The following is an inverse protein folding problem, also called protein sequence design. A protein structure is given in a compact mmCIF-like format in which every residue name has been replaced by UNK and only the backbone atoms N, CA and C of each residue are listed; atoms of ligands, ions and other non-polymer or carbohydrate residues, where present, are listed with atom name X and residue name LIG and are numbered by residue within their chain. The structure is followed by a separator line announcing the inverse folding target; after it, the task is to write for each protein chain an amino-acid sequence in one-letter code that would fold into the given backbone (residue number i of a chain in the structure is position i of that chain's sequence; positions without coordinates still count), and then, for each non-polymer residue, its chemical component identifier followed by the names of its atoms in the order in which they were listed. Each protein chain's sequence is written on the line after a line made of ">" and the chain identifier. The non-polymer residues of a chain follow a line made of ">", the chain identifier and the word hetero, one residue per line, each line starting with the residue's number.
data_IF_739758145246
#
_entry.id   IF_739758145246
#
_cell.length_a   1.000
_cell.length_b   1.000
_cell.length_c   1.000
_cell.angle_alpha   90.00
_cell.angle_beta   90.00
_cell.angle_gamma   90.00
#
_symmetry.space_group_name_H-M   'P 1'
#
loop_
_entity.id
_entity.type
_entity.pdbx_description
1 polymer ?
#
# COMPACT_ATOMS: atom_id res chain seq x y z
N UNK A 1 5.65 32.53 -20.63
CA UNK A 1 5.16 32.06 -19.35
C UNK A 1 4.32 31.10 -19.03
N UNK A 2 5.33 30.09 -18.51
CA UNK A 2 5.18 28.70 -17.87
C UNK A 2 3.58 28.55 -16.79
N UNK A 3 2.93 28.54 -16.86
CA UNK A 3 2.23 28.61 -15.90
C UNK A 3 2.40 27.63 -15.07
N UNK A 4 2.33 27.77 -13.61
CA UNK A 4 2.57 26.60 -12.73
C UNK A 4 2.03 25.99 -12.44
N UNK A 5 1.43 24.94 -13.18
CA UNK A 5 0.27 24.23 -13.41
C UNK A 5 0.32 23.51 -11.85
N UNK A 6 -0.24 23.71 -10.95
CA UNK A 6 0.01 23.01 -9.48
C UNK A 6 -0.34 21.64 -9.65
N UNK A 7 0.89 20.53 -9.60
CA UNK A 7 0.99 19.48 -9.33
C UNK A 7 -1.04 18.57 -9.17
N UNK A 8 -1.30 17.53 -10.03
CA UNK A 8 -2.72 17.23 -9.73
C UNK A 8 -2.50 15.97 -8.91
N UNK A 9 -2.86 16.22 -7.20
CA UNK A 9 -2.68 15.61 -6.09
C UNK A 9 -3.34 14.19 -6.16
N UNK A 10 -2.91 13.33 -5.84
CA UNK A 10 -3.85 11.75 -5.79
C UNK A 10 -3.55 11.37 -4.21
N UNK A 11 -5.14 11.04 -3.69
CA UNK A 11 -5.27 10.41 -2.62
C UNK A 11 -4.77 8.98 -2.75
N UNK A 12 -4.25 8.28 -2.19
CA UNK A 12 -3.43 6.90 -2.43
C UNK A 12 -3.76 6.40 -0.46
N UNK A 13 -4.88 5.90 -0.55
CA UNK A 13 -5.46 5.41 0.93
C UNK A 13 -4.91 4.38 1.03
N UNK A 14 -3.72 3.97 2.36
CA UNK A 14 -3.46 2.74 3.02
C UNK A 14 -3.71 2.25 4.27
N UNK A 15 -4.53 1.20 3.88
CA UNK A 15 -5.35 0.39 5.05
C UNK A 15 -4.98 -0.50 5.51
N UNK A 16 -5.30 -1.55 6.27
CA UNK A 16 -4.76 -3.17 6.83
C UNK A 16 -5.65 -4.04 7.17
N UNK A 17 -7.03 -3.42 8.55
CA UNK A 17 -7.19 -4.32 8.70
C UNK A 17 -8.89 -3.84 8.47
N UNK A 18 -9.94 -4.57 8.73
CA UNK A 18 -11.36 -3.88 8.44
C UNK A 18 -12.31 -4.89 9.57
N UNK A 19 -12.10 -4.89 10.70
CA UNK A 19 -12.90 -5.65 11.68
C UNK A 19 -13.45 -4.88 13.27
N UNK A 20 -14.05 -5.14 13.94
CA UNK A 20 -14.93 -4.37 15.15
C UNK A 20 -13.55 -4.96 16.29
N UNK A 21 -13.07 -6.10 16.27
CA UNK A 21 -12.09 -7.19 17.33
C UNK A 21 -10.79 -6.74 16.56
N UNK A 22 -10.24 -5.86 16.86
CA UNK A 22 -8.76 -5.44 16.15
C UNK A 22 -7.84 -6.05 17.61
N UNK A 23 -6.68 -7.12 17.17
CA UNK A 23 -6.53 -7.63 18.22
C UNK A 23 -4.36 -7.16 17.72
N UNK A 24 -3.83 -7.33 19.21
CA UNK A 24 -2.38 -7.02 18.76
C UNK A 24 -1.72 -5.94 18.09
N UNK A 25 -0.85 -5.74 17.84
CA UNK A 25 -0.14 -4.16 16.95
C UNK A 25 -0.32 -3.72 16.49
N UNK A 26 -1.49 -4.68 15.40
CA UNK A 26 -2.57 -4.08 14.15
C UNK A 26 -3.54 -2.93 14.51
N UNK A 27 -3.87 -3.11 16.29
CA UNK A 27 -5.46 -2.60 16.20
C UNK A 27 -5.33 -0.72 16.59
N UNK A 28 -4.39 -0.08 16.27
CA UNK A 28 -4.17 1.02 15.63
C UNK A 28 -3.99 1.46 14.11
N UNK A 29 -4.10 0.39 13.58
CA UNK A 29 -4.12 0.59 11.92
C UNK A 29 -5.38 -0.03 11.30
N UNK A 30 -6.37 -0.68 12.17
CA UNK A 30 -7.73 -1.35 12.10
C UNK A 30 -9.04 -0.66 12.38
N UNK A 31 -9.62 -0.13 10.80
CA UNK A 31 -10.74 0.30 11.25
C UNK A 31 -12.25 -0.28 11.36
N UNK A 32 -13.14 0.17 12.20
CA UNK A 32 -13.96 -0.70 12.10
C UNK A 32 -14.88 -0.68 10.89
N UNK A 33 -15.63 -1.81 10.45
CA UNK A 33 -16.54 -2.37 9.19
C UNK A 33 -17.63 -0.75 9.13
N UNK A 34 -18.29 -0.87 9.85
CA UNK A 34 -18.89 0.85 9.98
C UNK A 34 -17.91 2.18 9.57
N UNK A 35 -17.09 2.32 10.55
CA UNK A 35 -15.97 3.26 9.79
C UNK A 35 -15.96 2.86 8.42
N UNK A 36 -15.26 2.23 8.05
CA UNK A 36 -15.03 1.71 6.67
C UNK A 36 -15.84 1.86 5.74
N UNK A 37 -17.12 1.37 5.58
CA UNK A 37 -18.68 2.02 5.13
C UNK A 37 -18.50 3.34 4.67
N UNK A 38 -18.47 3.91 6.10
CA UNK A 38 -18.23 5.84 5.65
C UNK A 38 -17.63 6.22 4.93
N UNK A 39 -16.10 5.74 4.65
CA UNK A 39 -15.27 6.25 3.99
C UNK A 39 -15.58 5.89 2.36
N UNK A 40 -16.28 4.61 2.54
CA UNK A 40 -16.46 4.08 0.90
C UNK A 40 -17.66 4.46 0.00
N UNK A 41 -18.73 5.13 1.29
CA UNK A 41 -19.94 6.33 0.62
C UNK A 41 -19.31 7.55 0.21
N UNK A 42 -18.01 8.32 0.98
CA UNK A 42 -17.46 9.51 0.48
C UNK A 42 -17.01 9.36 -1.11
N UNK A 43 -15.78 8.03 -0.66
CA UNK A 43 -15.11 8.08 -2.50
C UNK A 43 -16.15 7.64 -3.30
N UNK A 44 -17.13 6.94 -3.04
CA UNK A 44 -18.34 6.57 -4.36
C UNK A 44 -18.76 7.98 -4.77
N UNK A 45 -19.02 8.61 -4.25
CA UNK A 45 -20.32 9.99 -4.21
C UNK A 45 -19.28 10.97 -5.46
N UNK A 46 -18.26 10.55 -5.86
CA UNK A 46 -17.47 11.74 -6.43
C UNK A 46 -16.31 11.31 -6.84
N UNK A 47 -15.67 10.15 -6.61
CA UNK A 47 -14.55 9.74 -7.05
C UNK A 47 -14.47 8.49 -8.20
N UNK A 48 -13.22 8.01 -8.36
CA UNK A 48 -13.16 6.57 -8.98
C UNK A 48 -12.00 6.30 -8.81
N UNK A 49 -12.20 5.03 -7.88
CA UNK A 49 -11.09 4.06 -7.41
C UNK A 49 -10.36 3.43 -8.53
N UNK A 50 -9.37 3.31 -8.35
CA UNK A 50 -8.59 2.43 -9.48
C UNK A 50 -7.39 1.48 -8.75
N UNK A 51 -6.89 0.38 -9.41
CA UNK A 51 -5.93 -0.33 -8.68
C UNK A 51 -4.61 0.65 -8.90
N UNK A 52 -3.39 -0.22 -7.51
CA UNK A 52 -1.82 0.92 -8.12
C UNK A 52 -1.56 0.58 -9.64
N UNK A 53 -2.12 -1.22 -10.20
CA UNK A 53 -1.65 -0.83 -11.66
C UNK A 53 -2.59 0.13 -12.97
N UNK A 54 -3.98 0.05 -12.41
CA UNK A 54 -4.76 1.08 -13.00
C UNK A 54 -3.96 2.01 -13.20
N UNK A 55 -3.40 2.92 -12.07
CA UNK A 55 -2.94 4.27 -11.36
C UNK A 55 -1.77 4.57 -12.88
N UNK A 56 -0.36 3.79 -12.56
CA UNK A 56 0.39 3.31 -13.07
C UNK A 56 0.48 3.53 -14.37
N UNK A 57 -0.39 3.19 -15.26
CA UNK A 57 -0.86 2.67 -16.11
C UNK A 57 -0.97 3.96 -16.95
N UNK A 58 -2.20 4.61 -16.23
CA UNK A 58 -2.61 5.84 -16.79
C UNK A 58 -1.55 7.32 -17.31
N UNK A 59 -0.79 7.21 -15.58
CA UNK A 59 0.56 7.85 -15.63
C UNK A 59 1.64 7.86 -16.23
N UNK A 60 1.76 6.43 -17.06
CA UNK A 60 2.93 6.38 -17.87
C UNK A 60 2.64 6.01 -19.81
N UNK A 61 1.65 5.63 -20.03
CA UNK A 61 0.72 5.06 -21.15
C UNK A 61 0.20 6.63 -21.74
N UNK A 62 0.49 7.35 -20.91
CA UNK A 62 -0.38 8.88 -21.54
C UNK A 62 -1.67 8.69 -21.67
N UNK A 63 -2.42 7.41 -21.10
CA UNK A 63 -3.72 7.75 -20.71
C UNK A 63 -4.52 8.86 -19.45
N UNK A 64 -5.53 9.12 -20.05
CA UNK A 64 -5.80 10.38 -19.35
C UNK A 64 -6.52 9.60 -18.00
N UNK A 65 -5.98 9.91 -16.98
CA UNK A 65 -6.58 9.94 -15.24
C UNK A 65 -7.92 10.94 -15.66
N UNK A 66 -8.88 9.73 -14.85
CA UNK A 66 -10.19 10.13 -14.42
C UNK A 66 -10.14 11.37 -13.32
N UNK A 67 -11.36 12.22 -13.67
CA UNK A 67 -11.56 13.51 -12.96
C UNK A 67 -11.07 13.91 -11.84
N UNK A 68 -11.19 12.77 -11.05
CA UNK A 68 -10.92 12.82 -9.03
C UNK A 68 -10.71 11.47 -9.01
N UNK A 69 -9.46 11.16 -9.38
CA UNK A 69 -9.05 9.52 -8.86
C UNK A 69 -8.88 9.35 -7.76
N UNK A 70 -8.42 7.90 -6.83
CA UNK A 70 -8.51 7.69 -5.73
C UNK A 70 -7.67 6.13 -5.96
N UNK A 71 -7.00 5.86 -5.08
CA UNK A 71 -6.24 4.67 -4.84
C UNK A 71 -6.95 4.00 -3.46
N UNK A 72 -7.59 2.59 -3.45
CA UNK A 72 -7.68 1.80 -2.43
C UNK A 72 -6.70 0.90 -2.35
N UNK A 73 -5.45 1.06 -1.18
CA UNK A 73 -4.86 -0.25 -0.87
C UNK A 73 -4.70 -0.93 0.88
N UNK A 74 -4.46 -2.24 0.45
CA UNK A 74 -4.49 -3.00 1.70
C UNK A 74 -3.15 -3.27 2.09
N UNK A 75 -2.33 -3.30 3.15
CA UNK A 75 -0.97 -4.26 3.53
C UNK A 75 -1.13 -5.33 4.11
N UNK A 76 -0.38 -6.07 4.31
CA UNK A 76 -0.46 -7.13 4.98
C UNK A 76 -0.77 -8.61 4.79
N UNK A 77 -2.15 -8.73 4.12
CA UNK A 77 -3.43 -9.60 3.51
C UNK A 77 -4.25 -10.29 4.72
N UNK A 78 -4.56 -9.50 5.57
CA UNK A 78 -5.50 -10.09 6.82
C UNK A 78 -6.68 -10.68 6.37
N UNK A 79 -7.28 -11.33 6.49
CA UNK A 79 -8.50 -12.09 6.19
C UNK A 79 -9.76 -11.44 5.94
N UNK A 80 -10.03 -10.88 6.65
CA UNK A 80 -11.05 -9.56 6.90
C UNK A 80 -10.93 -8.49 5.37
N UNK A 81 -9.70 -8.40 5.11
CA UNK A 81 -9.30 -7.99 3.33
C UNK A 81 -10.67 -8.62 2.86
N UNK A 82 -10.78 -10.15 2.63
CA UNK A 82 -11.91 -10.49 2.00
C UNK A 82 -13.12 -10.87 2.68
N UNK A 83 -13.25 -10.72 3.68
CA UNK A 83 -14.44 -11.23 4.59
C UNK A 83 -15.29 -9.64 4.32
N UNK A 84 -14.49 -9.04 4.88
CA UNK A 84 -15.09 -7.56 5.32
C UNK A 84 -14.79 -6.51 3.97
N UNK A 85 -13.91 -6.30 3.69
CA UNK A 85 -13.28 -5.17 2.42
C UNK A 85 -13.93 -5.32 1.67
N UNK A 86 -13.75 -6.81 1.41
CA UNK A 86 -14.15 -7.03 -1.12
C UNK A 86 -15.56 -6.74 -1.16
N UNK A 87 -16.56 -7.39 -0.15
CA UNK A 87 -18.39 -6.87 -0.01
C UNK A 87 -18.77 -5.57 -0.18
N UNK A 88 -18.03 -4.73 0.40
CA UNK A 88 -18.23 -3.60 0.84
C UNK A 88 -18.03 -2.95 -0.51
N UNK A 89 -16.82 -2.91 -0.47
CA UNK A 89 -16.16 -2.44 -2.05
C UNK A 89 -16.78 -2.79 -3.37
N UNK A 90 -16.85 -4.05 -3.40
CA UNK A 90 -18.03 -4.61 -4.45
C UNK A 90 -19.40 -3.85 -4.37
N UNK A 91 -20.12 -3.89 -3.17
CA UNK A 91 -21.88 -2.60 -3.38
C UNK A 91 -21.17 -1.29 -3.60
N UNK A 92 -20.20 -0.94 -3.36
CA UNK A 92 -19.60 0.82 -3.91
C UNK A 92 -19.28 0.53 -5.67
N UNK A 93 -19.02 -0.65 -5.82
CA UNK A 93 -18.09 -0.58 -7.17
C UNK A 93 -16.93 0.07 -7.34
N UNK A 94 -15.77 -0.15 -6.20
CA UNK A 94 -14.89 0.67 -6.14
C UNK A 94 -13.99 -0.57 -6.24
N UNK A 95 -12.91 -0.33 -6.76
CA UNK A 95 -11.78 -1.15 -7.45
C UNK A 95 -10.50 -0.62 -5.80
N UNK A 96 -9.63 -1.93 -5.78
CA UNK A 96 -8.52 -1.65 -5.06
C UNK A 96 -7.38 -2.75 -4.87
N UNK A 97 -6.35 -2.79 -4.31
CA UNK A 97 -4.89 -3.68 -4.04
C UNK A 97 -4.84 -3.91 -2.89
N UNK A 98 -4.85 -4.94 -2.49
CA UNK A 98 -4.51 -5.77 -1.21
C UNK A 98 -2.68 -6.79 -1.73
N UNK A 99 -1.74 -5.88 -1.18
CA UNK A 99 -0.51 -6.02 -1.02
C UNK A 99 -0.45 -7.59 0.33
N UNK A 100 -0.22 -8.53 -0.24
CA UNK A 100 0.18 -9.80 0.66
C UNK A 100 1.49 -10.20 1.12
N UNK A 101 1.05 -10.36 2.24
CA UNK A 101 3.15 -10.71 2.71
C UNK A 101 2.79 -12.56 2.79
N UNK A 102 2.93 -12.97 1.83
CA UNK A 102 3.15 -14.62 1.53
C UNK A 102 3.68 -15.89 2.40
N UNK A 103 4.51 -14.84 4.01
CA UNK A 103 5.04 -16.03 4.85
C UNK A 103 3.87 -15.95 5.72
N UNK A 104 2.82 -15.11 5.76
CA UNK A 104 1.77 -15.09 6.58
C UNK A 104 0.84 -15.82 5.80
N UNK A 105 0.45 -15.83 4.91
CA UNK A 105 -0.61 -16.45 4.22
C UNK A 105 -0.60 -17.89 4.80
N UNK A 106 -2.20 -18.23 5.09
CA UNK A 106 -2.32 -19.37 6.07
C UNK A 106 -2.37 -19.45 7.39
N UNK A 107 -1.53 -18.45 7.96
CA UNK A 107 -1.82 -18.24 9.66
C UNK A 107 -3.38 -17.30 9.81
N UNK A 108 -3.68 -17.76 11.36
CA UNK A 108 -4.04 -17.07 12.09
C UNK A 108 -4.78 -15.94 12.05
N UNK A 109 -5.50 -15.37 11.73
CA UNK A 109 -5.85 -14.09 11.02
C UNK A 109 -5.59 -13.49 9.75
N UNK A 110 -4.94 -14.36 8.88
CA UNK A 110 -4.31 -13.99 7.59
C UNK A 110 -5.11 -14.73 6.66
N UNK A 111 -5.27 -14.03 5.57
CA UNK A 111 -5.74 -14.92 4.18
C UNK A 111 -5.20 -16.48 4.04
N UNK A 112 -5.51 -17.13 3.44
CA UNK A 112 -5.61 -18.42 2.71
C UNK A 112 -5.05 -18.46 1.10
N UNK A 113 -3.93 -19.26 1.09
CA UNK A 113 -3.72 -19.37 -0.34
C UNK A 113 -4.60 -19.31 -1.18
N UNK A 114 -5.85 -19.94 -1.28
CA UNK A 114 -7.37 -20.00 -1.94
C UNK A 114 -7.99 -18.51 -1.86
N UNK A 115 -7.89 -18.09 -1.01
CA UNK A 115 -8.52 -16.38 -0.97
C UNK A 115 -8.24 -15.50 -1.64
N UNK A 116 -6.88 -15.81 -2.18
CA UNK A 116 -6.14 -14.62 -3.04
C UNK A 116 -6.81 -14.95 -4.61
N UNK A 117 -7.26 -16.11 -4.88
CA UNK A 117 -8.09 -16.13 -6.33
C UNK A 117 -9.48 -15.64 -6.10
N UNK A 118 -9.69 -15.57 -4.74
CA UNK A 118 -11.56 -15.19 -4.76
C UNK A 118 -11.17 -13.54 -4.60
N UNK A 119 -10.13 -13.28 -4.10
CA UNK A 119 -10.08 -11.56 -3.77
C UNK A 119 -9.92 -11.21 -5.34
N UNK A 120 -9.45 -11.82 -6.07
CA UNK A 120 -9.33 -11.33 -7.77
C UNK A 120 -10.72 -11.12 -8.75
N UNK A 121 -11.48 -12.62 -7.81
CA UNK A 121 -12.37 -12.73 -8.68
C UNK A 121 -13.64 -11.98 -7.91
N UNK A 122 -13.37 -11.10 -7.10
CA UNK A 122 -13.99 -10.00 -6.28
C UNK A 122 -13.54 -8.28 -7.30
N UNK A 123 -12.76 -8.38 -8.08
CA UNK A 123 -12.14 -7.59 -8.63
C UNK A 123 -11.31 -6.07 -8.02
N UNK A 124 -10.73 -7.26 -7.35
CA UNK A 124 -9.44 -6.71 -6.13
C UNK A 124 -8.15 -6.85 -6.49
N UNK A 125 -7.31 -6.09 -7.21
CA UNK A 125 -5.79 -6.22 -7.40
C UNK A 125 -5.11 -6.94 -6.09
N UNK A 126 -4.17 -7.96 -6.60
CA UNK A 126 -3.49 -8.83 -5.77
C UNK A 126 -1.86 -8.28 -5.62
N UNK A 127 -1.24 -7.94 -5.14
CA UNK A 127 0.16 -7.45 -4.85
C UNK A 127 0.93 -7.74 -3.93
N UNK A 128 2.15 -7.62 -3.96
CA UNK A 128 3.56 -8.41 -2.96
C UNK A 128 3.39 -7.64 -2.04
N UNK A 129 4.16 -8.10 -0.92
CA UNK A 129 4.66 -7.42 0.20
C UNK A 129 5.57 -8.22 1.14
N UNK A 130 6.71 -8.51 0.18
CA UNK A 130 7.29 -9.16 0.86
C UNK A 130 7.24 -10.41 1.68
N UNK A 131 7.90 -11.61 1.85
CA UNK A 131 8.43 -12.93 2.57
C UNK A 131 7.46 -12.87 4.27
N UNK A 132 8.50 -12.17 5.07
CA UNK A 132 8.10 -11.93 6.44
C UNK A 132 8.13 -10.80 7.20
N UNK A 133 7.67 -9.90 6.37
CA UNK A 133 7.39 -8.37 6.86
C UNK A 133 8.32 -7.70 7.17
N UNK A 134 9.52 -8.03 7.29
CA UNK A 134 10.56 -7.41 7.77
C UNK A 134 10.84 -6.31 7.06
N UNK A 135 11.61 -5.42 7.85
CA UNK A 135 11.84 -4.06 6.73
C UNK A 135 12.85 -4.34 6.12
N UNK A 136 12.99 -4.41 4.39
CA UNK A 136 13.72 -4.57 3.78
C UNK A 136 15.12 -3.90 3.63
N UNK A 137 14.96 -2.12 3.95
CA UNK A 137 16.19 -1.53 4.18
C UNK A 137 17.18 -1.67 5.63
N UNK A 138 16.49 -2.55 6.37
CA UNK A 138 17.76 -3.44 7.50
C UNK A 138 18.07 -4.87 7.18
N UNK A 139 17.89 -5.21 6.36
CA UNK A 139 18.80 -6.07 5.80
C UNK A 139 20.08 -6.43 4.40
N UNK A 140 20.57 -7.46 5.01
CA UNK A 140 21.76 -7.53 4.06
C UNK A 140 21.01 -7.70 2.64
N UNK A 141 21.18 -7.11 1.34
CA UNK A 141 20.82 -6.71 0.24
C UNK A 141 20.62 -8.29 -0.12
N UNK A 142 21.29 -9.44 0.02
CA UNK A 142 20.72 -10.48 -0.44
C UNK A 142 19.69 -11.28 -0.31
N UNK A 143 19.52 -10.87 0.93
CA UNK A 143 18.46 -11.15 2.01
C UNK A 143 17.33 -10.70 1.49
N UNK A 144 17.30 -9.47 1.84
CA UNK A 144 15.84 -8.35 0.97
C UNK A 144 15.67 -8.74 -0.71
N UNK A 145 16.51 -9.12 -1.70
CA UNK A 145 16.70 -9.62 -2.90
C UNK A 145 15.64 -11.01 -2.45
N UNK A 146 16.16 -11.66 -1.73
CA UNK A 146 14.95 -12.98 -1.51
C UNK A 146 13.97 -12.87 -1.17
N UNK A 147 13.64 -11.49 -0.16
CA UNK A 147 12.16 -11.81 0.38
C UNK A 147 11.42 -11.09 -0.60
N UNK A 148 12.07 -10.28 -1.75
CA UNK A 148 10.85 -9.81 -2.64
C UNK A 148 11.21 -10.85 -3.47
N UNK A 149 12.24 -11.37 -4.19
CA UNK A 149 11.73 -12.53 -5.35
C UNK A 149 10.98 -14.10 -4.59
N UNK A 150 10.85 -14.48 -3.50
CA UNK A 150 10.54 -15.36 -2.86
C UNK A 150 8.94 -15.13 -2.93
N UNK A 151 8.59 -13.93 -1.96
CA UNK A 151 6.99 -13.59 -2.38
C UNK A 151 6.81 -13.23 -3.53
N UNK A 152 7.03 -12.74 -4.47
CA UNK A 152 6.19 -12.75 -6.22
C UNK A 152 6.64 -14.00 -6.41
N UNK A 153 7.09 -15.25 -6.31
CA UNK A 153 7.23 -16.50 -6.68
C UNK A 153 6.32 -17.19 -6.44
N UNK A 154 6.13 -17.18 -4.95
CA UNK A 154 4.82 -17.60 -4.08
C UNK A 154 3.77 -17.46 -4.62
N UNK A 155 3.27 -16.47 -4.46
CA UNK A 155 2.11 -15.61 -4.83
C UNK A 155 1.52 -15.62 -6.40
N UNK A 156 2.53 -15.46 -7.54
CA UNK A 156 2.16 -16.14 -8.77
C UNK A 156 2.32 -17.32 -9.31
N UNK A 157 2.91 -18.26 -8.43
CA UNK A 157 2.94 -19.47 -8.37
C UNK A 157 0.85 -20.23 -9.07
N UNK A 158 0.70 -19.53 -7.22
CA UNK A 158 -0.90 -19.73 -6.72
C UNK A 158 -1.98 -19.15 -7.73
N UNK A 159 -1.58 -17.35 -8.27
CA UNK A 159 -2.12 -16.83 -9.15
C UNK A 159 -2.33 -17.24 -10.39
N UNK A 160 -1.40 -17.98 -10.97
CA UNK A 160 -1.07 -18.28 -12.13
C UNK A 160 -0.98 -17.25 -12.80
N UNK A 161 0.07 -16.24 -12.48
CA UNK A 161 0.02 -14.97 -13.85
C UNK A 161 1.24 -13.89 -12.67
N UNK A 162 1.70 -12.94 -13.55
CA UNK A 162 2.86 -11.92 -13.32
C UNK A 162 1.97 -10.90 -12.32
N UNK A 163 2.74 -10.60 -10.97
CA UNK A 163 2.35 -10.06 -10.30
C UNK A 163 2.76 -8.18 -10.76
N UNK A 164 2.07 -7.14 -10.71
CA UNK A 164 2.24 -5.73 -11.48
C UNK A 164 2.93 -4.54 -10.23
N UNK A 165 2.66 -4.79 -8.98
CA UNK A 165 2.68 -4.21 -8.19
C UNK A 165 3.20 -4.97 -6.66
N UNK A 166 4.23 -4.12 -6.40
CA UNK A 166 4.98 -4.46 -4.77
C UNK A 166 4.57 -3.38 -3.95
N UNK A 167 4.24 -3.75 -2.43
CA UNK A 167 4.70 -2.45 -1.35
C UNK A 167 6.05 -2.83 -0.27
N UNK A 168 6.78 -1.72 0.19
CA UNK A 168 7.76 -2.05 1.13
C UNK A 168 7.25 -2.00 2.07
N UNK A 169 7.54 -3.25 3.06
CA UNK A 169 6.92 -3.13 4.81
C UNK A 169 7.42 -2.30 5.66
N UNK A 170 6.19 -1.52 5.96
CA UNK A 170 6.76 -0.55 6.58
C UNK A 170 7.16 0.68 6.03
N UNK A 171 6.91 1.00 4.20
CA UNK A 171 6.53 1.43 3.58
C UNK A 171 8.58 2.21 3.51
N UNK A 172 9.84 1.68 3.86
CA UNK A 172 10.95 2.02 3.99
C UNK A 172 11.46 1.54 3.12
N UNK A 173 11.96 2.17 2.05
CA UNK A 173 12.73 1.62 0.73
C UNK A 173 13.97 2.72 0.29
N UNK A 174 14.97 1.88 -0.24
CA UNK A 174 16.29 3.03 -0.86
C UNK A 174 16.44 3.08 -2.39
N UNK A 175 16.60 3.59 -3.07
CA UNK A 175 17.06 3.83 -4.38
C UNK A 175 17.69 2.39 -4.55
N UNK A 176 18.50 1.31 -4.18
CA UNK A 176 19.45 0.22 -4.42
C UNK A 176 17.93 -0.74 -4.27
N UNK A 177 17.27 -0.75 -3.03
CA UNK A 177 15.71 -1.65 -3.32
C UNK A 177 14.92 -1.64 -4.18
N UNK A 178 14.65 0.13 -4.96
CA UNK A 178 13.64 0.29 -5.53
C UNK A 178 14.17 -0.84 -6.99
N UNK A 179 15.62 -0.41 -7.57
CA UNK A 179 16.08 -1.12 -8.70
C UNK A 179 16.42 -2.83 -8.78
N UNK A 180 16.24 -3.61 -7.27
CA UNK A 180 15.87 -4.97 -7.13
C UNK A 180 14.22 -5.43 -7.19
N UNK A 181 13.61 -4.53 -6.61
CA UNK A 181 12.06 -4.48 -6.99
C UNK A 181 11.78 -4.53 -8.34
N UNK A 182 12.46 -3.16 -8.98
CA UNK A 182 12.35 -3.34 -10.60
C UNK A 182 12.75 -4.75 -11.33
N UNK A 183 14.24 -4.85 -10.68
CA UNK A 183 14.80 -6.28 -11.72
C UNK A 183 13.92 -7.36 -11.33
N UNK A 184 13.24 -7.50 -10.23
CA UNK A 184 12.17 -8.54 -10.24
C UNK A 184 11.10 -8.58 -10.85
N UNK A 185 10.56 -7.82 -11.60
CA UNK A 185 9.51 -7.61 -12.85
C UNK A 185 8.73 -6.96 -12.22
N UNK A 186 8.48 -5.90 -11.17
CA UNK A 186 7.46 -5.59 -10.80
C UNK A 186 7.20 -4.38 -11.53
N UNK A 187 6.20 -3.51 -12.27
CA UNK A 187 6.21 -2.22 -12.55
C UNK A 187 5.75 -1.51 -11.43
N UNK A 188 5.62 -1.47 -10.18
CA UNK A 188 5.67 -0.40 -9.47
C UNK A 188 5.60 -1.08 -8.20
N UNK A 189 5.32 0.31 -7.46
CA UNK A 189 5.90 -0.07 -6.07
C UNK A 189 5.58 1.17 -4.84
N UNK A 190 4.65 0.49 -3.82
CA UNK A 190 4.28 1.61 -3.19
C UNK A 190 4.88 1.96 -1.71
N UNK A 191 5.48 2.94 -1.15
CA UNK A 191 5.84 3.57 -0.01
C UNK A 191 4.93 3.75 1.16
N UNK A 192 5.09 4.25 2.53
CA UNK A 192 4.65 5.13 3.04
C UNK A 192 5.39 6.58 3.48
N UNK A 193 4.53 7.63 2.77
CA UNK A 193 4.97 8.76 2.28
C UNK A 193 4.08 9.67 3.82
N UNK A 194 2.77 9.27 4.02
CA UNK A 194 1.55 10.44 4.44
C UNK A 194 1.50 11.72 3.80
N UNK A 195 1.50 11.30 2.35
CA UNK A 195 1.66 12.26 0.99
C UNK A 195 0.81 12.27 -0.01
N UNK A 196 0.27 12.92 -0.78
CA UNK A 196 -0.75 12.61 -1.56
C UNK A 196 0.50 12.69 -2.78
N UNK A 197 0.00 11.37 -3.82
CA UNK A 197 0.77 11.08 -4.74
C UNK A 197 0.57 12.24 -6.06
N UNK A 198 1.42 11.86 -7.29
CA UNK A 198 1.21 13.16 -7.84
C UNK A 198 1.83 12.60 -9.65
N UNK A 199 1.57 13.10 -10.40
CA UNK A 199 1.72 12.48 -12.06
C UNK A 199 3.28 12.30 -12.21
N UNK A 200 3.91 12.75 -11.31
CA UNK A 200 5.31 12.62 -10.92
C UNK A 200 6.02 12.22 -10.22
N UNK A 201 5.54 11.49 -9.23
CA UNK A 201 6.39 10.96 -8.24
C UNK A 201 6.78 9.86 -9.07
N UNK A 202 7.34 8.69 -8.30
CA UNK A 202 8.60 7.67 -8.65
C UNK A 202 8.02 6.42 -8.23
N UNK A 203 7.42 5.75 -9.52
CA UNK A 203 6.19 4.37 -9.42
C UNK A 203 7.10 2.77 -8.80
N UNK A 204 8.42 3.39 -8.27
CA UNK A 204 8.70 2.42 -7.40
C UNK A 204 8.79 2.88 -6.39
N UNK A 205 8.08 4.04 -5.11
CA UNK A 205 7.90 4.22 -4.13
C UNK A 205 6.43 5.41 -4.48
N UNK A 206 5.41 4.91 -5.03
CA UNK A 206 4.05 5.48 -4.63
C UNK A 206 3.95 6.39 -3.20
N UNK A 207 4.15 7.37 -2.81
CA UNK A 207 3.06 7.56 -1.86
C UNK A 207 2.05 7.43 -1.48
N UNK A 208 1.77 6.88 0.20
CA UNK A 208 -0.19 6.66 0.10
C UNK A 208 -0.01 7.66 1.76
N UNK A 209 -1.59 7.55 1.99
CA UNK A 209 -1.86 8.51 2.86
C UNK A 209 -2.36 6.83 3.88
N UNK A 210 -1.82 6.77 5.57
CA UNK A 210 -2.22 6.25 6.54
C UNK A 210 -3.39 6.04 7.14
N UNK A 211 -4.63 5.41 6.65
CA UNK A 211 -5.41 4.90 7.43
C UNK A 211 -5.44 4.45 8.90
N UNK A 212 -6.02 5.23 9.86
CA UNK A 212 -5.69 4.61 11.27
C UNK A 212 -7.02 4.65 11.89
N UNK A 213 -6.94 3.46 13.20
CA UNK A 213 -8.56 3.46 13.67
C UNK A 213 -9.17 4.70 14.44
N UNK A 214 -8.71 6.03 14.30
CA UNK A 214 -8.42 7.17 14.54
C UNK A 214 -9.05 8.21 13.45
N UNK A 215 -9.00 7.42 12.33
CA UNK A 215 -9.17 8.27 11.10
C UNK A 215 -10.69 8.62 11.17
N UNK A 216 -11.00 9.91 11.40
CA UNK A 216 -12.36 10.08 10.99
C UNK A 216 -13.13 10.22 9.78
N UNK A 217 -14.06 9.96 9.05
CA UNK A 217 -14.34 10.38 7.56
C UNK A 217 -14.18 11.63 7.37
N UNK A 218 -14.13 12.55 8.09
CA UNK A 218 -13.95 14.26 7.42
C UNK A 218 -12.64 14.30 7.16
N UNK A 219 -11.38 13.18 7.87
CA UNK A 219 -10.78 13.46 7.28
C UNK A 219 -10.26 12.73 5.83
N UNK A 220 -10.68 11.69 6.08
CA UNK A 220 -11.21 11.52 4.35
C UNK A 220 -11.39 12.39 3.73
N UNK A 221 -12.32 12.41 3.89
CA UNK A 221 -13.09 13.84 2.99
C UNK A 221 -11.70 14.75 2.65
N UNK A 222 -11.70 14.82 3.37
CA UNK A 222 -10.20 16.45 3.21
C UNK A 222 -9.37 15.60 2.39
N UNK A 223 -9.18 14.39 2.15
CA UNK A 223 -8.31 13.99 1.84
C UNK A 223 -9.07 14.11 -0.06
N UNK A 224 -9.68 13.59 -0.14
CA UNK A 224 -10.46 13.51 -1.23
C UNK A 224 -10.20 14.81 -1.83
N UNK A 225 -10.61 15.55 -1.42
CA UNK A 225 -10.25 17.11 -1.70
C UNK A 225 -8.96 17.70 -1.92
N UNK A 226 -8.04 16.78 -1.97
CA UNK A 226 -6.31 17.08 -1.76
C UNK A 226 -6.15 18.04 -1.00
N UNK A 227 -6.92 18.28 0.39
CA UNK A 227 -6.54 18.82 1.33
C UNK A 227 -5.39 18.03 2.47
N UNK A 228 -4.76 18.71 3.52
CA UNK A 228 -4.75 18.62 4.96
C UNK A 228 -3.37 17.43 5.06
N UNK A 229 -3.12 16.89 3.70
CA UNK A 229 -1.66 16.05 3.76
C UNK A 229 -0.47 17.49 2.48
N UNK A 230 1.05 16.94 2.89
CA UNK A 230 1.81 17.10 1.75
C UNK A 230 1.92 16.79 0.78
N UNK A 231 2.04 16.91 -0.77
CA UNK A 231 2.12 16.29 -1.62
C UNK A 231 3.77 15.15 -1.21
N UNK A 232 3.75 14.52 -2.18
CA UNK A 232 5.09 14.20 -2.23
C UNK A 232 6.48 14.55 -2.57
N UNK A 233 7.04 14.30 -1.96
CA UNK A 233 8.62 15.28 -2.45
C UNK A 233 9.84 14.06 -3.35
N UNK A 234 9.88 13.98 -4.40
CA UNK A 234 11.28 13.19 -4.98
C UNK A 234 12.36 13.03 -3.82
N UNK A 235 13.02 14.04 -2.91
CA UNK A 235 14.02 13.89 -1.89
C UNK A 235 13.24 13.23 -0.79
N UNK A 236 13.91 12.15 -0.49
CA UNK A 236 13.81 11.79 0.96
C UNK A 236 14.10 12.65 2.37
N UNK A 237 13.03 12.64 3.03
CA UNK A 237 13.17 13.99 4.18
C UNK A 237 14.48 13.15 5.13
N UNK A 238 14.86 14.30 5.48
CA UNK A 238 16.28 14.12 6.44
C UNK A 238 16.11 13.50 7.29
N UNK A 239 14.44 13.68 8.00
CA UNK A 239 14.41 12.59 9.35
C UNK A 239 14.22 11.03 8.99
N UNK A 240 13.77 10.81 7.68
CA UNK A 240 13.59 9.60 7.41
C UNK A 240 15.47 8.87 7.27
N UNK A 241 16.37 9.44 7.04
CA UNK A 241 17.51 9.10 6.48
C UNK A 241 17.90 8.88 8.15
N UNK A 242 17.91 9.94 9.01
CA UNK A 242 18.85 9.83 10.12
C UNK A 242 18.15 8.42 10.97
N UNK A 243 16.37 8.36 10.88
CA UNK A 243 16.05 7.52 11.78
C UNK A 243 16.02 5.66 10.98
N UNK A 244 17.02 5.56 9.86
CA UNK A 244 17.17 4.39 9.50
C UNK A 244 18.73 4.19 9.57
N UNK A 245 19.12 5.13 9.63
CA UNK A 245 20.85 4.83 10.40
C UNK A 245 20.75 4.24 12.02
N UNK A 246 19.46 4.99 12.68
CA UNK A 246 19.30 4.23 14.04
C UNK A 246 18.86 3.36 14.14
N UNK A 247 17.96 3.08 13.23
CA UNK A 247 16.87 1.74 12.85
C UNK A 247 18.24 0.51 12.80
N UNK A 248 19.03 0.73 11.82
CA UNK A 248 20.29 -0.17 10.86
C UNK A 248 21.33 -0.70 12.74
N UNK A 249 21.86 0.71 13.54
CA UNK A 249 22.58 0.60 14.62
C UNK A 249 21.87 -0.60 15.59
N UNK A 250 20.94 -0.02 15.86
CA UNK A 250 19.75 -0.77 16.96
C UNK A 250 19.60 -2.77 16.68
N UNK A 251 19.31 -3.09 15.30
CA UNK A 251 19.62 -4.10 14.80
C UNK A 251 21.02 -4.92 14.90
N UNK A 252 21.92 -4.14 14.22
CA UNK A 252 23.47 -4.57 14.84
C UNK A 252 23.95 -5.03 16.16
N UNK A 253 23.58 -3.71 16.81
CA UNK A 253 23.31 -4.21 18.59
C UNK A 253 22.55 -5.13 18.85
N UNK A 254 21.23 -5.66 18.27
CA UNK A 254 20.35 -6.72 19.17
C UNK A 254 19.60 -6.20 19.60
N UNK A 255 19.00 -5.18 19.66
CA UNK A 255 17.92 -4.64 19.89
C UNK A 255 16.61 -4.11 19.11
N UNK A 256 15.58 -4.62 20.07
CA UNK A 256 14.17 -4.98 19.31
C UNK A 256 13.97 -3.55 18.92
N UNK A 257 13.46 -3.42 17.54
CA UNK A 257 12.66 -1.89 17.66
C UNK A 257 11.61 -1.37 18.20
N UNK A 258 11.50 -0.25 19.10
CA UNK A 258 10.72 0.22 19.72
C UNK A 258 9.54 0.10 18.63
N UNK A 259 8.33 -0.14 19.14
CA UNK A 259 6.72 0.60 18.07
C UNK A 259 6.83 1.88 18.33
N UNK A 260 6.24 2.65 17.14
CA UNK A 260 5.84 4.08 17.01
C UNK A 260 4.36 3.78 17.53
#
# INVERSE_FOLDING_TARGET
>A
MKVKGSLRRIPVLLYHSVTDSPVGPIAPYTVSPATFERHLELIAERHQALTVSQLVECLGAGRTLPPAPVVITFDDGFADNLDEAAPRLAGHKLAATVYVTSGLVGQAGMLGWEQLSELEQAGIEVGAHAHTHTPLDELQMADAVDEIRRSKAMIEHRLQHALATFAYPHGYSTRRLRNEVRAAGFGSACGVRNAFSHPADDPWCIARLTVRADTAPERIERWLRAEGAPVASPREAFKTLAWRTVRRARRTAGLRPRPR
#
